data_IF_958096817858
#
_entry.id   IF_958096817858
#
_cell.length_a   1.000
_cell.length_b   1.000
_cell.length_c   1.000
_cell.angle_alpha   90.00
_cell.angle_beta   90.00
_cell.angle_gamma   90.00
#
_symmetry.space_group_name_H-M   'P 1'
#
loop_
_entity.id
_entity.type
_entity.pdbx_description
1 polymer ?
#
# COMPACT_ATOMS: atom_id res chain seq x y z
N UNK A 1 6.28 13.59 3.20
CA UNK A 1 6.10 12.21 2.11
C UNK A 1 4.74 11.99 2.10
N UNK A 2 4.43 11.55 0.66
CA UNK A 2 2.88 11.06 0.43
C UNK A 2 3.11 9.49 0.38
N UNK A 3 2.34 8.52 1.21
CA UNK A 3 2.42 7.06 0.62
C UNK A 3 0.73 7.63 0.16
N UNK A 4 0.60 6.94 -1.14
CA UNK A 4 -1.19 6.55 -1.20
C UNK A 4 -0.74 4.64 -1.83
N UNK A 5 -2.28 4.17 -1.10
CA UNK A 5 -2.00 2.82 -2.14
C UNK A 5 -3.39 2.08 -2.26
N UNK A 6 -3.74 1.60 -2.74
CA UNK A 6 -4.77 0.97 -3.43
C UNK A 6 -4.88 -0.66 -3.26
N UNK A 7 -5.92 -1.23 -3.23
CA UNK A 7 -6.08 -2.78 -4.00
C UNK A 7 -6.39 -2.60 -5.65
N UNK A 8 -5.35 -3.25 -6.32
CA UNK A 8 -5.82 -3.55 -7.51
C UNK A 8 -6.68 -4.92 -8.34
N UNK A 9 -6.88 -5.70 -7.45
CA UNK A 9 -7.30 -6.49 -7.64
C UNK A 9 -6.34 -7.96 -7.00
N UNK A 10 -6.64 -9.34 -7.48
CA UNK A 10 -6.13 -10.08 -7.22
C UNK A 10 -5.26 -10.97 -7.76
N UNK A 11 -3.73 -11.04 -6.81
CA UNK A 11 -2.44 -12.29 -8.09
C UNK A 11 -2.03 -13.54 -7.52
N UNK A 12 -2.54 -14.14 -8.11
CA UNK A 12 -1.70 -15.87 -7.70
C UNK A 12 -0.29 -15.71 -7.23
N UNK A 13 0.00 -16.41 -5.73
CA UNK A 13 1.42 -15.74 -5.53
C UNK A 13 1.80 -17.48 -5.67
N UNK A 14 3.02 -17.71 -6.32
CA UNK A 14 3.54 -19.03 -6.19
C UNK A 14 4.48 -18.74 -4.81
N UNK A 15 4.93 -19.93 -4.14
CA UNK A 15 4.72 -21.29 -4.42
C UNK A 15 3.62 -21.83 -3.78
N UNK A 16 2.02 -21.19 -2.81
CA UNK A 16 0.99 -22.00 -2.75
C UNK A 16 0.10 -21.90 -3.47
N UNK A 17 -0.04 -21.34 -4.79
CA UNK A 17 -1.12 -20.82 -5.51
C UNK A 17 -2.76 -19.99 -4.86
N UNK A 18 -2.31 -19.82 -3.79
CA UNK A 18 -3.07 -18.97 -3.11
C UNK A 18 -3.45 -17.56 -4.25
N UNK A 19 -4.53 -17.22 -4.43
CA UNK A 19 -4.52 -16.13 -4.59
C UNK A 19 -4.91 -14.79 -3.35
N UNK A 20 -4.25 -14.18 -3.72
CA UNK A 20 -3.95 -12.65 -2.65
C UNK A 20 -4.02 -10.99 -2.95
N UNK A 21 -4.99 -10.73 -2.45
CA UNK A 21 -5.33 -9.55 -2.83
C UNK A 21 -4.02 -8.97 -2.86
N UNK A 22 -3.76 -8.01 -3.90
CA UNK A 22 -2.51 -7.12 -4.88
C UNK A 22 -2.65 -5.73 -4.32
N UNK A 23 -2.13 -4.99 -4.11
CA UNK A 23 -2.00 -3.71 -3.40
C UNK A 23 -0.84 -2.81 -4.42
N UNK A 24 -1.07 -1.63 -5.66
CA UNK A 24 -0.56 -0.75 -6.04
C UNK A 24 0.28 0.34 -4.87
N UNK A 25 0.88 0.42 -4.60
CA UNK A 25 1.81 2.00 -3.98
C UNK A 25 2.68 2.39 -4.64
N UNK A 26 2.10 3.52 -4.38
CA UNK A 26 3.08 4.57 -4.70
C UNK A 26 3.70 5.81 -3.26
N UNK A 27 5.00 5.77 -3.76
CA UNK A 27 5.62 6.85 -2.17
C UNK A 27 6.15 7.70 -3.43
N UNK A 28 6.08 9.19 -1.98
CA UNK A 28 6.89 10.02 -3.48
C UNK A 28 7.02 10.97 -2.25
N UNK A 29 8.07 12.20 -2.23
CA UNK A 29 8.86 13.08 -1.31
C UNK A 29 8.69 13.98 -1.89
N UNK A 30 7.60 15.05 -2.00
CA UNK A 30 7.59 16.29 -2.44
C UNK A 30 7.06 16.29 -3.94
N UNK A 31 8.02 16.72 -5.10
CA UNK A 31 7.57 16.41 -6.14
C UNK A 31 8.27 14.81 -7.39
N UNK A 32 9.05 14.07 -6.09
CA UNK A 32 9.86 13.11 -6.31
C UNK A 32 9.34 11.62 -6.36
N UNK A 33 8.99 10.67 -7.31
CA UNK A 33 8.26 9.32 -6.86
C UNK A 33 9.35 8.63 -6.64
N UNK A 34 9.25 8.15 -5.12
CA UNK A 34 10.47 6.96 -4.69
C UNK A 34 9.98 5.60 -4.94
N UNK A 35 8.45 5.38 -5.13
CA UNK A 35 8.14 4.08 -5.60
C UNK A 35 7.01 4.05 -6.11
N UNK A 36 6.65 3.15 -6.98
CA UNK A 36 5.45 2.73 -7.68
C UNK A 36 5.81 1.44 -8.18
N UNK A 37 4.36 0.51 -7.81
CA UNK A 37 4.64 -1.17 -7.90
C UNK A 37 3.85 -1.50 -7.33
N UNK A 38 3.34 -2.78 -7.51
CA UNK A 38 2.34 -3.56 -7.16
C UNK A 38 3.01 -5.12 -6.70
N UNK A 39 2.63 -4.90 -5.30
CA UNK A 39 2.60 -6.47 -4.32
C UNK A 39 1.66 -6.73 -3.42
N UNK A 40 1.98 -8.03 -3.46
CA UNK A 40 1.17 -9.16 -2.44
C UNK A 40 0.93 -8.88 -1.24
N UNK A 41 1.96 -8.41 -0.89
CA UNK A 41 2.79 -7.64 0.22
C UNK A 41 3.20 -6.70 0.49
N UNK A 42 2.56 -5.38 0.97
CA UNK A 42 2.57 -4.11 1.27
C UNK A 42 3.34 -4.11 2.34
N UNK A 43 3.32 -4.36 3.72
CA UNK A 43 4.31 -4.04 4.65
C UNK A 43 5.49 -4.02 4.43
N UNK A 44 6.29 -4.55 4.14
CA UNK A 44 7.18 -4.69 3.54
C UNK A 44 8.14 -3.66 3.08
N UNK A 45 7.39 -3.54 1.66
CA UNK A 45 7.45 -2.62 0.64
C UNK A 45 7.55 -0.99 1.40
N UNK A 46 6.37 -0.61 2.26
CA UNK A 46 5.90 0.39 2.87
C UNK A 46 7.03 0.74 3.98
N UNK A 47 7.59 -0.50 4.79
CA UNK A 47 8.81 -0.08 5.95
C UNK A 47 10.26 -0.21 5.14
N UNK A 48 10.34 -0.74 3.87
CA UNK A 48 11.69 -0.17 3.58
C UNK A 48 11.67 0.94 2.29
N UNK A 49 10.84 1.59 1.98
CA UNK A 49 10.70 2.55 0.98
C UNK A 49 9.94 3.68 1.51
N UNK A 50 8.93 3.53 2.24
CA UNK A 50 8.19 4.18 3.41
C UNK A 50 8.21 4.93 4.46
N UNK A 51 9.68 4.54 4.74
CA UNK A 51 9.46 4.48 6.20
C UNK A 51 8.75 4.00 7.34
N UNK A 52 7.56 3.60 7.03
CA UNK A 52 6.97 3.54 7.68
C UNK A 52 6.87 2.33 9.10
N UNK A 53 7.06 2.43 10.12
CA UNK A 53 7.26 2.06 11.10
C UNK A 53 6.32 1.03 11.24
N UNK A 54 7.44 -0.03 11.64
CA UNK A 54 6.22 -1.56 12.03
C UNK A 54 4.82 -1.08 13.50
N UNK A 55 5.86 0.07 14.17
CA UNK A 55 5.32 0.56 15.31
C UNK A 55 3.69 1.11 14.68
N UNK A 56 4.01 1.75 13.98
CA UNK A 56 2.46 2.61 13.29
C UNK A 56 1.21 2.04 13.42
N UNK A 57 0.27 2.13 14.06
CA UNK A 57 -0.73 1.27 14.45
C UNK A 57 -1.83 1.10 12.98
N UNK A 58 -2.10 2.44 11.71
CA UNK A 58 -2.30 2.54 10.55
C UNK A 58 -2.04 0.94 9.52
N UNK A 59 -3.33 0.09 9.51
CA UNK A 59 -3.51 -0.76 8.87
C UNK A 59 -3.83 -0.64 7.61
N UNK A 60 -2.66 -0.17 6.43
CA UNK A 60 -2.39 -0.10 5.48
C UNK A 60 -3.85 -0.90 4.80
N UNK A 61 -3.56 -2.16 5.22
CA UNK A 61 -4.21 -2.87 4.17
C UNK A 61 -5.30 -3.28 4.38
N UNK A 62 -5.90 -3.08 5.69
CA UNK A 62 -7.24 -2.49 5.94
C UNK A 62 -8.08 -1.46 5.62
N UNK A 63 -7.33 -0.39 5.57
CA UNK A 63 -8.13 0.63 4.77
C UNK A 63 -7.95 0.55 3.66
N UNK A 64 -7.16 -0.45 2.49
CA UNK A 64 -7.03 0.10 1.23
C UNK A 64 -7.95 -1.43 0.82
N UNK A 65 -8.22 -2.05 1.64
CA UNK A 65 -9.50 -2.92 1.24
C UNK A 65 -10.93 -2.25 1.30
N UNK A 66 -11.06 -1.83 2.74
CA UNK A 66 -12.13 -0.74 2.76
C UNK A 66 -12.22 0.19 1.68
N UNK A 67 -11.17 0.71 1.60
CA UNK A 67 -11.39 2.19 -0.02
C UNK A 67 -11.86 1.17 -0.87
N UNK A 68 -11.52 0.01 -1.84
CA UNK A 68 -11.54 -0.86 -2.47
C UNK A 68 -13.26 -1.35 -2.55
N UNK A 69 -13.57 -1.77 -0.95
CA UNK A 69 -15.26 -2.02 -0.69
C UNK A 69 -16.08 -0.94 -1.30
N UNK A 70 -16.08 0.40 -0.52
CA UNK A 70 -16.33 1.80 -1.37
C UNK A 70 -16.31 2.14 -2.67
N UNK A 71 -15.54 1.81 -3.41
CA UNK A 71 -15.20 2.26 -4.73
C UNK A 71 -14.40 3.32 -4.89
N UNK A 72 -13.97 3.12 -3.60
CA UNK A 72 -12.77 4.49 -3.63
C UNK A 72 -11.32 4.36 -4.30
N UNK A 73 -10.54 5.42 -5.35
CA UNK A 73 -9.55 4.80 -6.04
C UNK A 73 -8.16 4.60 -5.29
N UNK A 74 -7.98 5.21 -4.05
CA UNK A 74 -6.54 5.63 -3.26
C UNK A 74 -6.62 5.70 -1.79
N UNK A 75 -6.33 4.92 -1.15
CA UNK A 75 -5.94 5.49 0.61
C UNK A 75 -5.35 6.31 0.30
N UNK A 76 -4.59 7.08 1.11
CA UNK A 76 -3.76 8.20 1.51
C UNK A 76 -2.87 7.76 3.05
N UNK A 77 -1.76 8.45 3.41
CA UNK A 77 -1.29 8.43 5.00
C UNK A 77 -2.14 9.60 5.62
N UNK A 78 -2.78 8.91 6.16
CA UNK A 78 -3.40 10.03 6.99
C UNK A 78 -2.39 10.81 8.05
N UNK A 79 -1.01 10.31 8.25
CA UNK A 79 -0.05 10.89 8.73
C UNK A 79 0.67 11.81 8.00
N UNK A 80 0.73 12.10 6.84
CA UNK A 80 1.26 12.63 5.59
C UNK A 80 1.66 14.17 5.78
N UNK A 81 2.11 14.36 6.27
CA UNK A 81 2.24 16.07 7.03
C UNK A 81 2.90 16.44 7.89
N UNK A 82 3.74 15.09 8.53
CA UNK A 82 4.70 15.63 9.65
C UNK A 82 6.20 15.96 9.12
#
# INVERSE_FOLDING_TARGET
>A
MLIRMRRVGQRRSWPFFQTRPAYEIVIAEGSHEIFNGTTTTPSPVLVSRGKVHTTDSYDWIAAADQAASQGEAWVTDPFGGR
#
